data_IF_176458872898
#
_entry.id   IF_176458872898
#
_cell.length_a   1.000
_cell.length_b   1.000
_cell.length_c   1.000
_cell.angle_alpha   90.00
_cell.angle_beta   90.00
_cell.angle_gamma   90.00
#
_symmetry.space_group_name_H-M   'P 1'
#
loop_
_entity.id
_entity.type
_entity.pdbx_description
1 polymer ?
#
# COMPACT_ATOMS: atom_id res chain seq x y z
N UNK A 1 34.44 -20.89 34.76
CA UNK A 1 33.11 -21.69 34.32
C UNK A 1 32.29 -20.36 33.71
N UNK A 2 31.81 -20.56 32.05
CA UNK A 2 31.34 -19.59 32.45
C UNK A 2 30.14 -20.18 31.62
N UNK A 3 29.13 -19.59 32.33
CA UNK A 3 27.53 -20.09 31.56
C UNK A 3 27.34 -19.90 30.76
N UNK A 4 26.89 -20.96 29.90
CA UNK A 4 26.07 -21.31 28.93
C UNK A 4 24.90 -20.59 28.91
N UNK A 5 24.29 -19.51 28.88
CA UNK A 5 23.10 -19.28 29.61
C UNK A 5 22.26 -19.61 27.76
N UNK A 6 21.61 -20.81 27.85
CA UNK A 6 20.53 -20.97 26.16
C UNK A 6 19.74 -19.69 25.73
N UNK A 7 19.44 -18.51 26.89
CA UNK A 7 18.88 -17.38 26.19
C UNK A 7 19.67 -16.65 25.30
N UNK A 8 20.77 -16.71 25.00
CA UNK A 8 21.85 -15.89 24.37
C UNK A 8 21.88 -16.17 22.76
N UNK A 9 20.78 -17.80 22.65
CA UNK A 9 20.71 -17.86 21.19
C UNK A 9 19.46 -17.29 20.58
N UNK A 10 18.92 -16.69 21.30
CA UNK A 10 17.18 -16.19 20.82
C UNK A 10 17.49 -14.55 20.32
N UNK A 11 18.66 -13.81 20.80
CA UNK A 11 19.01 -12.35 20.68
C UNK A 11 19.61 -12.26 19.54
N UNK A 12 20.12 -13.43 18.77
CA UNK A 12 20.62 -13.05 17.07
C UNK A 12 19.72 -13.47 16.05
N UNK A 13 18.39 -13.33 15.92
CA UNK A 13 17.99 -12.62 13.87
C UNK A 13 17.26 -11.56 14.40
N UNK A 14 18.15 -10.35 14.13
CA UNK A 14 17.72 -9.03 13.53
C UNK A 14 17.61 -9.22 12.21
N UNK A 15 16.49 -10.33 12.37
CA UNK A 15 16.00 -10.22 10.79
C UNK A 15 15.38 -9.15 10.49
N UNK A 16 15.46 -8.51 9.32
CA UNK A 16 14.92 -7.02 8.99
C UNK A 16 13.66 -7.72 8.28
N UNK A 17 12.67 -7.48 8.97
CA UNK A 17 11.60 -7.88 8.99
C UNK A 17 10.59 -7.56 7.67
N UNK A 18 10.84 -5.55 7.60
CA UNK A 18 10.54 -5.26 6.38
C UNK A 18 11.38 -5.21 5.45
N UNK A 19 11.08 -4.50 4.72
CA UNK A 19 11.50 -4.51 3.41
C UNK A 19 11.44 -3.51 2.45
N UNK A 20 12.26 -2.70 1.91
CA UNK A 20 12.01 -2.06 0.93
C UNK A 20 11.41 -2.19 -0.06
N UNK A 21 10.35 -1.82 -0.70
CA UNK A 21 9.15 -1.86 -1.97
C UNK A 21 10.03 -2.11 -3.54
N UNK A 22 11.40 -1.66 -3.61
CA UNK A 22 11.99 -1.36 -5.03
C UNK A 22 12.28 -2.78 -5.57
N UNK A 23 13.03 -3.94 -4.56
CA UNK A 23 13.02 -5.03 -5.40
C UNK A 23 11.67 -5.58 -5.73
N UNK A 24 10.73 -5.74 -5.00
CA UNK A 24 9.48 -6.22 -5.38
C UNK A 24 8.65 -5.59 -6.56
N UNK A 25 9.15 -4.04 -6.58
CA UNK A 25 8.18 -3.70 -7.67
C UNK A 25 9.02 -3.60 -9.18
N UNK A 26 10.22 -3.67 -9.00
CA UNK A 26 11.42 -4.27 -10.36
C UNK A 26 10.99 -5.30 -10.70
N UNK A 27 10.79 -6.26 -9.68
CA UNK A 27 10.35 -7.77 -10.10
C UNK A 27 8.65 -7.41 -10.80
N UNK A 28 7.80 -6.94 -10.40
CA UNK A 28 6.61 -7.03 -10.52
C UNK A 28 6.53 -6.51 -11.84
N UNK A 29 6.99 -5.29 -12.32
CA UNK A 29 7.06 -4.56 -13.82
C UNK A 29 7.74 -5.52 -14.14
N UNK A 30 9.05 -6.34 -14.52
CA UNK A 30 9.72 -6.97 -15.04
C UNK A 30 8.85 -8.16 -15.57
N UNK A 31 8.40 -8.97 -14.73
CA UNK A 31 7.01 -9.60 -14.51
C UNK A 31 6.14 -9.67 -15.09
N UNK A 32 5.60 -8.49 -15.36
CA UNK A 32 3.83 -7.44 -15.63
C UNK A 32 2.95 -8.42 -14.88
N UNK A 33 3.24 -8.28 -13.64
CA UNK A 33 2.31 -8.16 -12.52
C UNK A 33 2.15 -6.98 -11.38
N UNK A 34 1.23 -6.77 -10.61
CA UNK A 34 1.53 -5.61 -10.25
C UNK A 34 1.36 -6.35 -8.23
N UNK A 35 2.24 -5.56 -7.47
CA UNK A 35 2.23 -6.11 -5.84
C UNK A 35 0.60 -5.12 -5.48
N UNK A 36 0.07 -5.83 -4.68
CA UNK A 36 -1.08 -5.34 -4.07
C UNK A 36 -0.37 -4.09 -2.81
N UNK A 37 -0.66 -3.28 -2.84
CA UNK A 37 -1.15 -2.59 -1.39
C UNK A 37 -2.80 -2.36 -0.93
N UNK A 38 -2.25 -2.51 0.40
CA UNK A 38 -3.60 -3.04 1.03
C UNK A 38 -3.57 -1.76 2.54
N UNK A 39 -4.56 -0.86 2.72
CA UNK A 39 -4.35 -0.21 3.48
C UNK A 39 -4.57 -0.77 4.92
N UNK A 40 -3.98 -0.43 5.90
CA UNK A 40 -3.98 -0.98 7.61
C UNK A 40 -4.82 -0.26 8.15
N UNK A 41 -5.85 -0.40 9.33
CA UNK A 41 -6.36 0.38 10.34
C UNK A 41 -5.99 -0.12 11.68
N UNK A 42 -5.68 -1.23 11.64
CA UNK A 42 -5.75 -1.77 13.21
C UNK A 42 -5.25 -3.43 12.84
N UNK A 43 -5.54 -3.88 14.09
CA UNK A 43 -5.16 -5.48 14.18
C UNK A 43 -5.32 -6.39 13.38
N UNK A 44 -6.85 -6.15 13.27
CA UNK A 44 -7.74 -6.87 11.95
C UNK A 44 -7.43 -6.74 10.84
N UNK A 45 -6.98 -5.63 10.47
CA UNK A 45 -6.43 -5.60 8.93
C UNK A 45 -5.00 -6.05 8.65
N UNK A 46 -4.37 -5.73 9.69
CA UNK A 46 -3.07 -6.23 9.66
C UNK A 46 -2.92 -7.93 9.66
N UNK A 47 -3.73 -8.21 10.26
CA UNK A 47 -3.26 -10.07 10.54
C UNK A 47 -3.98 -10.57 9.43
N UNK A 48 -4.82 -10.20 8.84
CA UNK A 48 -6.15 -11.03 7.50
C UNK A 48 -4.84 -10.35 6.61
N UNK A 49 -4.72 -9.10 5.87
CA UNK A 49 -3.45 -9.44 4.72
C UNK A 49 -1.97 -9.72 4.93
N UNK A 50 -1.25 -9.87 6.13
CA UNK A 50 0.27 -10.34 6.11
C UNK A 50 -0.72 -12.07 6.03
N UNK A 51 -1.79 -12.66 6.55
CA UNK A 51 -1.88 -14.42 6.73
C UNK A 51 -2.17 -15.05 5.17
N UNK A 52 -2.56 -13.77 4.09
CA UNK A 52 -3.64 -13.68 3.00
C UNK A 52 -2.20 -13.69 2.29
N UNK A 53 -1.02 -12.92 2.04
CA UNK A 53 -0.09 -13.01 1.67
C UNK A 53 0.92 -14.44 2.44
N UNK A 54 0.92 -14.97 2.91
CA UNK A 54 2.01 -15.69 3.06
C UNK A 54 1.35 -16.46 2.78
N UNK A 55 -0.33 -17.23 2.80
CA UNK A 55 -1.30 -18.04 2.28
C UNK A 55 -0.99 -17.88 0.99
N UNK A 56 -0.87 -16.91 -0.22
CA UNK A 56 -0.53 -17.35 -1.62
C UNK A 56 0.93 -17.28 -1.82
N UNK A 57 2.09 -16.98 -1.17
CA UNK A 57 3.24 -16.79 -1.46
C UNK A 57 3.48 -15.53 -2.45
N UNK A 58 2.93 -14.62 -2.00
CA UNK A 58 2.56 -13.11 -2.87
C UNK A 58 3.54 -12.25 -2.05
N UNK A 59 4.28 -10.88 -2.27
CA UNK A 59 4.47 -9.98 -1.44
C UNK A 59 3.68 -8.72 -1.27
N UNK A 60 3.94 -8.18 -0.76
CA UNK A 60 2.19 -7.63 -0.33
C UNK A 60 3.39 -6.17 0.67
N UNK A 61 2.14 -5.01 0.24
CA UNK A 61 2.58 -3.73 0.60
C UNK A 61 1.55 -3.43 1.75
N UNK A 62 1.81 -2.98 2.78
CA UNK A 62 0.85 -2.30 4.04
C UNK A 62 0.44 -0.84 3.89
N UNK A 63 -0.08 -0.44 3.40
CA UNK A 63 -0.40 1.42 3.64
C UNK A 63 -0.94 1.60 4.73
N UNK A 64 -0.52 2.99 5.15
CA UNK A 64 -0.65 3.77 6.47
C UNK A 64 -0.75 4.84 5.83
N UNK A 65 -2.21 5.67 5.64
CA UNK A 65 -2.23 7.24 5.41
C UNK A 65 -1.93 7.86 7.07
N UNK A 66 -1.76 9.36 7.10
CA UNK A 66 -1.87 9.77 8.09
C UNK A 66 -2.69 9.71 9.29
N UNK A 67 -3.75 9.65 8.77
CA UNK A 67 -4.96 9.71 9.30
C UNK A 67 -5.05 8.14 10.12
N UNK A 68 -4.84 6.92 9.75
CA UNK A 68 -4.23 5.85 9.68
C UNK A 68 -3.43 6.10 10.98
N UNK A 69 -2.97 6.12 10.61
CA UNK A 69 -1.47 6.45 11.59
C UNK A 69 -1.65 7.31 12.91
N UNK A 70 -2.19 8.15 12.77
CA UNK A 70 -3.06 8.85 13.91
C UNK A 70 -3.93 8.04 14.60
N UNK A 71 -5.02 7.35 14.27
CA UNK A 71 -5.54 6.27 14.70
C UNK A 71 -5.09 5.19 15.41
N UNK A 72 -3.95 4.77 15.18
CA UNK A 72 -3.54 3.61 15.81
C UNK A 72 -2.69 4.61 17.15
N UNK A 73 -2.59 5.34 17.21
CA UNK A 73 -1.77 5.74 18.28
C UNK A 73 -0.20 6.49 17.88
N UNK A 74 0.32 5.98 16.45
CA UNK A 74 1.34 6.84 16.08
C UNK A 74 1.86 5.93 15.47
N UNK A 75 3.17 6.52 14.88
CA UNK A 75 3.54 5.62 13.67
C UNK A 75 4.61 4.56 13.88
N UNK A 76 5.06 4.49 15.76
CA UNK A 76 5.91 3.80 16.26
C UNK A 76 5.25 2.32 17.08
N UNK A 77 3.53 2.66 17.10
CA UNK A 77 2.70 2.03 17.03
C UNK A 77 2.65 1.08 15.98
N UNK A 78 2.42 1.62 15.08
CA UNK A 78 2.12 0.52 13.84
C UNK A 78 3.36 -0.31 13.47
N UNK A 79 4.62 0.45 13.83
CA UNK A 79 5.91 -0.61 13.27
C UNK A 79 5.86 -1.40 14.30
N UNK A 80 5.66 -1.19 15.39
CA UNK A 80 5.77 -2.42 16.65
C UNK A 80 4.36 -3.44 16.25
N UNK A 81 3.30 -2.87 15.81
CA UNK A 81 2.47 -3.96 15.80
C UNK A 81 2.82 -4.80 14.46
N UNK A 82 3.24 -4.26 13.29
CA UNK A 82 3.46 -4.87 12.14
C UNK A 82 4.66 -5.98 12.12
N UNK A 83 5.74 -5.63 13.57
CA UNK A 83 6.86 -6.19 13.15
C UNK A 83 6.51 -7.57 14.25
N UNK A 84 5.40 -7.10 15.08
CA UNK A 84 5.43 -8.45 15.70
C UNK A 84 4.44 -9.26 15.37
N UNK A 85 3.60 -9.01 14.42
CA UNK A 85 2.85 -9.89 13.61
C UNK A 85 3.79 -10.58 12.94
N UNK A 86 4.77 -10.42 11.83
CA UNK A 86 5.66 -10.64 11.10
C UNK A 86 6.01 -11.79 11.82
N UNK A 87 6.73 -11.64 13.02
CA UNK A 87 7.11 -12.68 13.81
C UNK A 87 6.54 -13.91 14.19
N UNK A 88 5.76 -13.29 14.93
CA UNK A 88 4.33 -14.23 16.01
C UNK A 88 3.72 -15.06 14.71
N UNK A 89 3.57 -14.60 13.44
CA UNK A 89 2.79 -15.64 12.58
C UNK A 89 3.54 -16.34 11.53
N UNK A 90 5.06 -16.37 11.27
CA UNK A 90 5.95 -16.47 10.80
C UNK A 90 6.21 -16.13 9.37
N UNK A 91 5.83 -14.83 9.09
CA UNK A 91 5.54 -14.37 8.01
C UNK A 91 7.06 -14.36 6.90
N UNK A 92 7.32 -14.88 5.58
CA UNK A 92 8.49 -14.93 5.20
C UNK A 92 8.42 -14.01 3.59
N UNK A 93 6.94 -13.94 3.70
CA UNK A 93 6.80 -13.09 2.08
C UNK A 93 7.74 -12.24 2.48
N UNK A 94 7.97 -11.45 1.67
CA UNK A 94 8.48 -9.72 1.46
C UNK A 94 7.23 -8.65 1.81
N UNK A 95 7.80 -7.76 2.93
CA UNK A 95 6.69 -7.14 3.26
C UNK A 95 6.98 -5.80 3.44
N UNK A 96 6.52 -4.98 2.85
CA UNK A 96 6.30 -3.40 2.86
C UNK A 96 5.80 -2.55 4.02
N UNK A 97 6.33 -2.01 4.67
CA UNK A 97 5.11 -0.52 5.30
C UNK A 97 5.46 0.68 4.73
N UNK A 98 4.45 1.08 4.03
CA UNK A 98 4.11 2.23 3.44
C UNK A 98 3.35 3.31 3.84
N UNK A 99 4.27 4.90 3.96
CA UNK A 99 3.31 5.77 4.47
C UNK A 99 2.57 6.15 2.81
N UNK A 100 1.28 6.19 3.01
CA UNK A 100 0.14 6.76 1.84
C UNK A 100 -0.13 7.82 2.14
N UNK A 101 0.27 8.75 0.52
CA UNK A 101 -0.51 10.24 0.40
C UNK A 101 0.24 11.27 1.69
N UNK A 102 1.69 10.86 1.92
CA UNK A 102 2.46 11.23 3.13
C UNK A 102 2.50 12.57 2.48
N UNK A 103 2.39 13.79 3.77
CA UNK A 103 2.88 15.17 3.75
C UNK A 103 4.65 14.98 3.56
N UNK A 104 4.76 16.13 3.33
CA UNK A 104 6.71 16.32 3.67
C UNK A 104 7.27 16.12 5.17
N UNK A 105 6.66 16.41 6.14
CA UNK A 105 6.80 16.38 7.22
C UNK A 105 6.19 14.96 8.08
N UNK A 106 5.25 14.20 7.35
CA UNK A 106 4.73 12.86 7.26
C UNK A 106 6.02 12.05 6.98
N UNK A 107 6.23 11.77 6.23
CA UNK A 107 7.20 10.59 5.51
C UNK A 107 8.66 11.22 6.56
N UNK A 108 9.36 12.37 6.90
CA UNK A 108 10.03 12.36 8.43
C UNK A 108 9.87 11.18 9.28
N UNK A 109 8.37 11.41 9.70
CA UNK A 109 8.17 11.16 11.15
C UNK A 109 8.38 9.33 10.60
N UNK A 110 7.90 8.99 9.80
CA UNK A 110 7.32 7.54 8.87
C UNK A 110 9.00 7.20 9.06
N UNK A 111 9.82 7.74 8.53
CA UNK A 111 11.61 7.54 8.57
C UNK A 111 11.84 7.32 9.88
N UNK A 112 12.04 7.95 10.88
CA UNK A 112 12.19 7.51 11.97
C UNK A 112 11.39 6.94 12.73
N UNK A 113 10.06 6.69 12.24
CA UNK A 113 9.37 5.33 13.43
C UNK A 113 10.40 4.01 12.96
N UNK A 114 10.89 3.89 11.43
CA UNK A 114 11.12 2.72 10.95
C UNK A 114 10.45 2.02 9.80
N UNK A 115 9.38 2.71 9.07
CA UNK A 115 8.87 2.63 8.36
C UNK A 115 9.93 1.74 7.03
N UNK A 116 9.69 1.32 6.04
CA UNK A 116 10.70 1.03 5.18
C UNK A 116 10.29 1.27 3.57
N UNK A 117 9.06 1.90 3.42
CA UNK A 117 8.88 2.77 2.49
C UNK A 117 7.78 4.16 2.67
N UNK A 118 8.30 5.27 1.85
CA UNK A 118 7.22 6.26 1.82
C UNK A 118 6.86 6.72 0.92
N UNK A 119 5.28 7.28 0.61
CA UNK A 119 5.10 8.30 -0.48
C UNK A 119 5.06 9.60 -0.26
N UNK A 120 5.66 10.66 -0.69
CA UNK A 120 5.35 12.00 -0.88
C UNK A 120 4.07 12.12 -1.60
N UNK A 121 2.94 12.88 -1.24
CA UNK A 121 2.08 13.23 -2.19
C UNK A 121 2.57 14.99 -2.32
N UNK A 122 3.26 14.94 -3.66
CA UNK A 122 3.43 16.47 -3.97
C UNK A 122 2.93 17.16 -4.74
N UNK A 123 2.00 16.20 -5.31
CA UNK A 123 1.01 16.60 -6.44
C UNK A 123 0.38 18.03 -6.47
N UNK A 124 -0.29 18.80 -5.22
CA UNK A 124 -0.96 19.97 -4.63
C UNK A 124 0.02 20.71 -4.83
N UNK A 125 1.26 20.69 -5.03
CA UNK A 125 2.24 21.72 -5.22
C UNK A 125 2.44 22.09 -6.94
N UNK A 126 3.23 23.19 -7.27
CA UNK A 126 4.11 23.54 -8.21
C UNK A 126 5.29 22.46 -8.45
N UNK A 127 5.42 22.07 -9.77
CA UNK A 127 6.06 21.13 -9.83
C UNK A 127 7.30 21.19 -9.98
N UNK A 128 7.84 22.99 -9.68
CA UNK A 128 9.61 22.81 -9.29
C UNK A 128 9.54 22.44 -7.43
N UNK A 129 8.23 23.00 -6.82
CA UNK A 129 8.11 22.64 -5.26
C UNK A 129 8.11 21.21 -5.03
N UNK A 130 7.58 20.31 -6.21
CA UNK A 130 7.06 19.08 -6.01
C UNK A 130 9.14 18.55 -6.11
N UNK A 131 10.06 18.95 -6.74
CA UNK A 131 10.71 18.47 -7.67
C UNK A 131 11.97 18.57 -6.36
N UNK A 132 12.10 20.09 -5.65
CA UNK A 132 12.87 20.36 -4.93
C UNK A 132 12.54 19.39 -3.31
N UNK A 133 11.43 19.34 -2.70
CA UNK A 133 11.04 18.79 -1.60
C UNK A 133 11.03 17.01 -1.91
N UNK A 134 10.81 16.38 -3.41
CA UNK A 134 11.28 15.24 -3.42
C UNK A 134 12.94 14.66 -3.75
N UNK A 135 13.39 15.70 -4.21
CA UNK A 135 15.19 15.41 -4.18
C UNK A 135 15.81 15.42 -3.05
N UNK A 136 15.45 16.39 -1.95
CA UNK A 136 15.64 15.60 -0.59
C UNK A 136 14.93 14.61 0.09
N UNK A 137 13.93 13.54 0.07
CA UNK A 137 13.73 12.94 0.11
C UNK A 137 14.33 11.75 -0.21
N UNK A 138 14.53 11.63 -1.91
CA UNK A 138 15.06 10.76 -2.52
C UNK A 138 16.62 10.59 -1.53
N UNK A 139 17.40 11.66 -1.32
CA UNK A 139 18.74 11.34 -0.67
C UNK A 139 18.56 10.84 0.36
N UNK A 140 17.56 11.31 1.66
CA UNK A 140 17.20 10.66 3.16
C UNK A 140 16.98 8.82 2.91
N UNK A 141 15.78 8.58 1.98
CA UNK A 141 15.54 7.47 1.73
C UNK A 141 16.79 6.49 1.10
N UNK A 142 17.44 7.04 0.21
CA UNK A 142 18.39 6.00 -0.46
C UNK A 142 19.47 6.05 0.80
N UNK A 143 20.02 6.74 1.64
CA UNK A 143 20.69 6.92 3.18
C UNK A 143 19.84 5.58 3.77
N UNK A 144 18.91 5.12 4.38
CA UNK A 144 18.06 4.80 5.14
C UNK A 144 17.88 3.10 3.96
N UNK A 145 18.05 2.97 3.41
CA UNK A 145 17.80 1.92 2.67
C UNK A 145 15.76 1.60 2.26
N UNK A 146 15.48 2.72 2.08
CA UNK A 146 13.92 2.98 1.95
C UNK A 146 13.46 2.99 0.40
N UNK A 147 12.23 2.73 0.17
CA UNK A 147 11.35 3.29 -1.37
C UNK A 147 10.95 4.57 -1.19
N UNK A 148 10.73 5.49 -1.90
CA UNK A 148 9.97 6.76 -1.75
C UNK A 148 9.50 6.39 -3.02
N UNK A 149 7.83 6.86 -3.14
CA UNK A 149 6.78 7.12 -3.88
C UNK A 149 6.72 8.50 -3.93
N UNK A 150 6.15 8.89 -5.30
CA UNK A 150 6.01 10.27 -5.70
C UNK A 150 4.50 10.45 -6.28
N UNK A 151 3.90 11.70 -6.27
CA UNK A 151 2.93 12.06 -7.61
C UNK A 151 3.29 13.53 -8.34
N UNK A 152 2.61 12.63 -9.58
CA UNK A 152 2.26 13.95 -9.99
C UNK A 152 0.91 13.84 -11.07
N UNK A 153 0.20 14.81 -11.37
CA UNK A 153 -1.26 15.04 -11.85
C UNK A 153 -2.26 14.39 -10.10
N UNK A 154 -3.41 14.97 -10.19
CA UNK A 154 -4.14 14.89 -9.24
C UNK A 154 -5.01 13.53 -9.31
N UNK A 155 -4.69 12.79 -7.98
CA UNK A 155 -6.07 11.48 -8.22
C UNK A 155 -7.22 11.80 -7.63
N UNK A 156 -8.44 11.61 -8.54
CA UNK A 156 -9.54 12.25 -8.09
C UNK A 156 -10.40 11.66 -6.65
N UNK A 157 -11.62 11.92 -6.43
CA UNK A 157 -11.82 11.43 -5.10
C UNK A 157 -11.45 11.71 -3.60
N UNK A 158 -11.67 10.94 -3.01
CA UNK A 158 -11.53 11.84 -1.24
C UNK A 158 -10.46 10.77 -0.60
N UNK A 159 -9.71 11.02 -0.18
CA UNK A 159 -8.68 10.29 0.91
C UNK A 159 -8.39 10.76 1.96
N UNK A 160 -8.41 10.47 3.22
CA UNK A 160 -7.88 11.22 4.71
C UNK A 160 -8.65 13.04 4.57
N UNK A 161 -9.58 12.95 4.31
CA UNK A 161 -10.65 14.35 3.78
C UNK A 161 -9.90 15.54 2.98
N UNK A 162 -8.62 14.48 2.49
CA UNK A 162 -8.35 15.23 1.00
C UNK A 162 -8.57 15.30 -0.39
N UNK A 163 -9.41 15.64 -0.85
CA UNK A 163 -10.16 15.99 -2.41
C UNK A 163 -9.22 15.95 -3.54
N UNK A 164 -9.49 15.16 -4.15
CA UNK A 164 -8.44 15.60 -5.42
C UNK A 164 -9.02 16.01 -6.68
N UNK A 165 -8.90 16.44 -7.66
CA UNK A 165 -9.13 17.27 -8.51
C UNK A 165 -9.50 16.22 -9.65
N UNK A 166 -8.49 14.88 -9.65
CA UNK A 166 -8.47 13.67 -10.69
C UNK A 166 -7.78 14.03 -12.37
N UNK A 167 -7.12 15.18 -11.89
CA UNK A 167 -6.29 15.82 -13.26
C UNK A 167 -5.26 14.94 -13.72
N UNK A 168 -5.49 14.54 -15.16
CA UNK A 168 -4.17 13.66 -15.65
C UNK A 168 -2.87 14.21 -15.47
N UNK A 169 -1.85 13.55 -14.89
CA UNK A 169 -0.53 13.53 -15.27
C UNK A 169 0.28 14.21 -16.55
N UNK A 170 0.83 15.01 -16.43
CA UNK A 170 1.81 15.52 -17.55
C UNK A 170 3.24 14.60 -17.44
N UNK A 171 3.45 13.70 -18.94
CA UNK A 171 4.49 13.12 -19.11
C UNK A 171 5.55 13.65 -18.72
N UNK A 172 6.11 15.39 -19.23
CA UNK A 172 7.07 15.56 -18.79
C UNK A 172 7.43 15.78 -17.54
N UNK A 173 6.62 16.17 -16.77
CA UNK A 173 6.94 16.06 -15.30
C UNK A 173 7.16 14.96 -14.76
N UNK A 174 6.05 14.20 -14.75
CA UNK A 174 6.45 12.45 -14.60
C UNK A 174 7.84 12.00 -14.80
N UNK A 175 8.48 12.98 -15.79
CA UNK A 175 10.00 12.15 -16.25
C UNK A 175 10.79 13.60 -15.31
N UNK A 176 10.29 14.30 -15.48
CA UNK A 176 11.35 15.64 -13.88
C UNK A 176 11.80 14.66 -12.92
N UNK A 177 10.34 14.35 -11.98
CA UNK A 177 10.12 13.20 -10.59
C UNK A 177 11.16 11.73 -10.94
N UNK A 178 10.82 11.48 -11.74
CA UNK A 178 11.49 10.02 -12.23
C UNK A 178 12.65 9.94 -12.15
N UNK A 179 13.76 11.16 -12.75
CA UNK A 179 15.02 11.44 -12.91
C UNK A 179 15.77 12.20 -11.65
N UNK A 180 14.73 12.18 -10.57
CA UNK A 180 15.29 11.94 -9.25
C UNK A 180 15.95 11.14 -8.38
N UNK A 181 15.29 9.64 -9.56
CA UNK A 181 15.90 8.75 -8.30
C UNK A 181 14.67 8.19 -7.47
N UNK A 182 13.31 8.36 -7.33
CA UNK A 182 12.22 8.23 -6.84
C UNK A 182 12.10 6.57 -7.50
N UNK A 183 11.58 5.69 -6.38
CA UNK A 183 11.55 4.09 -6.41
C UNK A 183 10.53 3.44 -7.35
N UNK A 184 9.07 4.99 -7.31
CA UNK A 184 8.42 4.50 -8.26
C UNK A 184 7.34 5.71 -7.90
N UNK A 185 6.50 5.57 -8.98
CA UNK A 185 5.88 7.05 -9.09
C UNK A 185 4.17 6.77 -9.51
N UNK A 186 3.43 7.40 -8.60
CA UNK A 186 2.03 7.32 -9.12
C UNK A 186 1.64 8.26 -9.83
N UNK A 187 0.69 8.31 -11.36
CA UNK A 187 0.26 9.42 -11.86
C UNK A 187 -0.92 9.38 -12.03
N UNK A 188 -1.64 10.61 -12.19
CA UNK A 188 -2.92 10.74 -12.25
C UNK A 188 -3.44 9.80 -13.25
N UNK A 189 -4.52 9.15 -13.84
CA UNK A 189 -4.60 8.58 -14.82
C UNK A 189 -6.60 8.41 -15.34
N UNK A 190 -6.95 9.64 -14.47
CA UNK A 190 -8.47 9.35 -14.33
C UNK A 190 -9.04 8.41 -13.21
N UNK A 191 -8.04 7.99 -12.58
CA UNK A 191 -8.66 6.78 -11.41
C UNK A 191 -8.71 7.94 -10.28
N UNK A 192 -9.44 7.14 -9.24
CA UNK A 192 -10.49 7.92 -8.43
C UNK A 192 -10.39 7.19 -6.81
N UNK A 193 -10.13 7.91 -5.71
CA UNK A 193 -9.96 7.47 -4.60
C UNK A 193 -11.73 6.96 -3.96
N UNK A 194 -11.87 5.69 -3.47
CA UNK A 194 -13.54 5.55 -3.15
C UNK A 194 -13.95 4.92 -4.40
N UNK A 195 -15.26 5.20 -4.17
CA UNK A 195 -15.68 4.29 -5.17
C UNK A 195 -16.45 5.37 -6.33
N UNK A 196 -16.17 4.32 -7.69
CA UNK A 196 -16.26 5.21 -9.19
C UNK A 196 -17.93 5.67 -9.42
N UNK A 197 -18.28 7.13 -9.48
CA UNK A 197 -19.53 7.43 -10.21
C UNK A 197 -19.55 6.75 -11.51
N UNK A 198 -21.31 6.27 -11.65
CA UNK A 198 -21.73 5.64 -12.78
C UNK A 198 -21.02 6.43 -14.17
N UNK A 199 -20.72 7.81 -13.90
CA UNK A 199 -20.88 7.88 -15.39
C UNK A 199 -18.90 8.10 -15.29
N UNK A 200 -18.35 7.42 -14.76
CA UNK A 200 -16.42 7.45 -14.72
C UNK A 200 -16.34 7.31 -16.19
N UNK A 201 -15.62 7.38 -16.88
CA UNK A 201 -15.28 7.45 -18.49
C UNK A 201 -14.14 6.63 -18.05
N UNK A 202 -13.47 5.42 -17.31
CA UNK A 202 -12.54 4.64 -17.23
C UNK A 202 -10.70 5.55 -17.02
N UNK A 203 -10.00 4.56 -16.71
CA UNK A 203 -8.48 4.83 -16.85
C UNK A 203 -7.95 5.64 -18.44
N UNK A 204 -7.13 6.76 -18.36
CA UNK A 204 -6.60 7.41 -19.39
C UNK A 204 -5.72 6.27 -19.95
N UNK A 205 -5.31 5.30 -20.93
CA UNK A 205 -4.48 4.75 -21.41
C UNK A 205 -3.62 5.37 -21.78
N UNK A 206 -4.03 6.74 -22.97
CA UNK A 206 -2.93 7.47 -23.40
C UNK A 206 -1.74 7.98 -22.68
N UNK A 207 -2.62 8.47 -21.32
CA UNK A 207 -1.64 8.97 -20.88
C UNK A 207 -0.65 8.41 -19.96
N UNK A 208 -1.10 6.93 -19.42
CA UNK A 208 -0.49 6.29 -18.93
C UNK A 208 0.64 5.47 -20.26
N UNK A 209 0.11 5.45 -20.89
CA UNK A 209 1.72 4.92 -22.47
C UNK A 209 2.63 6.00 -22.02
N UNK A 210 1.69 7.39 -22.44
CA UNK A 210 2.93 8.47 -22.57
C UNK A 210 3.93 8.92 -21.30
N UNK A 211 3.05 8.80 -20.11
CA UNK A 211 3.86 8.73 -18.73
C UNK A 211 5.15 7.12 -18.64
N UNK A 212 4.51 5.90 -19.00
CA UNK A 212 5.60 5.27 -19.36
C UNK A 212 6.64 5.28 -20.17
N UNK A 213 6.38 5.76 -21.62
CA UNK A 213 7.41 6.10 -22.52
C UNK A 213 8.39 7.20 -22.08
N UNK A 214 8.32 7.70 -21.49
CA UNK A 214 8.72 9.09 -20.82
C UNK A 214 9.91 8.51 -19.56
N UNK A 215 9.09 7.52 -18.81
CA UNK A 215 9.96 7.04 -17.32
C UNK A 215 10.38 5.45 -17.58
N UNK A 216 10.56 4.80 -18.92
CA UNK A 216 11.31 3.63 -18.93
C UNK A 216 11.06 2.74 -18.12
N UNK A 217 11.87 2.36 -17.17
CA UNK A 217 11.97 1.25 -16.31
C UNK A 217 11.34 1.67 -14.85
N UNK A 218 10.75 2.48 -14.44
CA UNK A 218 10.21 2.68 -13.88
C UNK A 218 8.97 2.13 -13.13
N UNK A 219 8.85 1.54 -11.68
CA UNK A 219 7.60 1.32 -11.62
C UNK A 219 6.28 2.09 -11.43
N UNK A 220 5.06 2.16 -11.97
CA UNK A 220 4.25 2.86 -12.04
C UNK A 220 3.24 2.69 -11.07
N UNK A 221 2.50 3.18 -10.12
CA UNK A 221 1.60 3.14 -9.19
C UNK A 221 0.36 3.74 -9.57
N UNK A 222 -0.45 2.45 -9.67
CA UNK A 222 -2.39 2.90 -9.57
C UNK A 222 -2.80 3.22 -8.24
N UNK A 223 -3.37 4.36 -7.80
CA UNK A 223 -4.12 4.29 -6.48
C UNK A 223 -5.80 4.78 -6.75
N UNK A 224 -6.33 4.04 -5.84
CA UNK A 224 -7.87 4.02 -6.44
C UNK A 224 -8.42 2.46 -6.94
N UNK A 225 -7.48 1.50 -6.77
CA UNK A 225 -7.59 0.47 -7.23
C UNK A 225 -9.48 -0.29 -7.39
N UNK A 226 -10.02 0.16 -6.29
CA UNK A 226 -11.48 -0.63 -5.97
C UNK A 226 -12.29 -0.32 -7.07
N UNK A 227 -13.10 -1.15 -7.44
CA UNK A 227 -14.42 -1.27 -8.55
C UNK A 227 -13.54 -0.68 -10.11
N UNK A 228 -12.36 -0.84 -10.26
CA UNK A 228 -11.51 -0.65 -11.95
C UNK A 228 -11.88 -1.83 -12.44
N UNK A 229 -12.72 -2.16 -13.85
CA UNK A 229 -13.18 -3.39 -13.98
C UNK A 229 -11.19 -4.39 -14.49
N UNK A 230 -11.49 -5.63 -14.74
CA UNK A 230 -10.47 -6.40 -14.66
C UNK A 230 -9.60 -6.10 -15.78
N UNK A 231 -10.14 -5.95 -16.92
CA UNK A 231 -9.32 -5.62 -18.43
C UNK A 231 -8.27 -4.43 -18.28
N UNK A 232 -9.18 -3.44 -17.69
CA UNK A 232 -8.84 -2.23 -17.56
C UNK A 232 -7.41 -1.99 -16.46
N UNK A 233 -7.28 -3.14 -15.17
CA UNK A 233 -6.22 -3.22 -14.26
C UNK A 233 -5.13 -4.57 -14.99
N UNK A 234 -5.34 -4.98 -15.85
CA UNK A 234 -4.74 -5.92 -17.07
C UNK A 234 -3.74 -5.57 -17.97
N UNK A 235 -4.97 -4.27 -18.35
CA UNK A 235 -3.95 -3.39 -19.34
C UNK A 235 -3.11 -2.51 -18.57
N UNK A 236 -3.38 -2.11 -17.36
CA UNK A 236 -2.45 -0.77 -16.84
C UNK A 236 -1.11 -1.86 -16.43
N UNK A 237 -1.32 -2.99 -15.75
CA UNK A 237 -0.36 -4.04 -15.28
C UNK A 237 0.11 -3.82 -16.55
N UNK A 238 -0.20 -4.23 -17.87
CA UNK A 238 1.07 -4.14 -18.91
C UNK A 238 1.55 -2.87 -19.48
N UNK A 239 1.24 -2.11 -19.19
CA UNK A 239 1.63 -0.71 -19.55
C UNK A 239 2.84 -0.12 -17.99
N UNK A 240 3.40 -1.13 -17.30
CA UNK A 240 4.16 -0.65 -16.39
C UNK A 240 3.28 -0.53 -15.03
N UNK A 241 2.38 -0.04 -14.90
CA UNK A 241 1.46 -0.23 -13.29
C UNK A 241 2.17 -1.77 -12.53
N UNK A 242 2.85 -1.52 -11.64
CA UNK A 242 3.40 -2.50 -10.44
C UNK A 242 3.49 -2.48 -9.31
N UNK A 243 2.34 -1.23 -8.94
CA UNK A 243 1.56 -1.67 -7.76
C UNK A 243 0.13 -1.02 -7.62
N UNK A 244 -0.53 -1.24 -7.22
CA UNK A 244 -1.98 -1.07 -6.98
C UNK A 244 -2.64 -0.77 -5.83
N UNK A 245 -3.30 0.24 -5.23
CA UNK A 245 -3.23 0.51 -4.05
C UNK A 245 -5.18 -0.03 -3.88
N UNK A 246 -5.54 -0.81 -3.03
CA UNK A 246 -6.82 -1.36 -2.91
C UNK A 246 -7.00 -0.54 -1.31
N UNK A 247 -7.74 0.29 -0.66
CA UNK A 247 -8.78 0.84 0.97
C UNK A 247 -10.00 0.18 0.64
N UNK A 248 -10.81 1.25 0.20
CA UNK A 248 -12.60 1.19 0.57
C UNK A 248 -13.20 -0.13 0.34
N UNK A 249 -12.61 -0.86 -0.64
CA UNK A 249 -13.30 -2.31 -1.27
C UNK A 249 -13.09 -3.51 -0.03
N UNK A 250 -11.81 -3.15 0.74
CA UNK A 250 -11.44 -3.73 1.84
C UNK A 250 -12.79 -3.66 3.15
N UNK A 251 -12.75 -1.78 3.13
CA UNK A 251 -13.70 -1.87 4.21
C UNK A 251 -14.76 -1.89 4.07
N UNK A 252 -15.61 -2.03 2.95
CA UNK A 252 -16.92 -2.31 2.42
C UNK A 252 -17.00 -3.79 3.02
N UNK A 253 -16.01 -4.50 2.41
CA UNK A 253 -16.39 -6.09 3.21
C UNK A 253 -16.27 -6.15 4.22
N UNK A 254 -15.78 -5.69 4.84
CA UNK A 254 -15.54 -6.12 6.50
C UNK A 254 -16.87 -5.19 6.96
N UNK A 255 -17.33 -4.12 6.83
CA UNK A 255 -18.13 -3.95 7.06
C UNK A 255 -19.90 -4.17 6.82
N UNK A 256 -19.85 -4.87 5.40
CA UNK A 256 -20.76 -5.48 4.90
C UNK A 256 -21.11 -6.62 5.94
N UNK A 257 -19.65 -7.60 6.11
CA UNK A 257 -20.20 -9.01 6.92
C UNK A 257 -20.04 -8.72 8.67
N UNK A 258 -19.52 -7.62 9.03
CA UNK A 258 -19.74 -7.02 10.05
C UNK A 258 -21.47 -6.91 10.80
N UNK A 259 -22.11 -6.28 9.63
CA UNK A 259 -23.27 -5.64 9.58
C UNK A 259 -23.83 -7.51 9.67
N UNK A 260 -24.00 -8.04 8.37
CA UNK A 260 -24.76 -9.12 8.72
C UNK A 260 -24.93 -10.04 9.84
N UNK A 261 -23.61 -10.14 10.33
CA UNK A 261 -23.61 -10.57 11.62
C UNK A 261 -24.56 -10.24 13.20
N UNK A 262 -24.26 -8.91 13.36
CA UNK A 262 -25.14 -8.03 14.03
C UNK A 262 -26.85 -8.58 13.57
N UNK A 263 -27.36 -8.15 12.27
CA UNK A 263 -28.56 -7.99 11.68
C UNK A 263 -28.77 -9.54 11.70
N UNK A 264 -27.90 -10.75 11.89
CA UNK A 264 -28.23 -12.21 12.11
C UNK A 264 -28.51 -12.28 13.78
N UNK A 265 -28.43 -11.57 14.86
CA UNK A 265 -28.46 -11.00 16.28
C UNK A 265 -27.44 -12.61 16.62
N UNK A 266 -26.36 -12.68 16.03
CA UNK A 266 -25.00 -13.57 16.76
C UNK A 266 -24.42 -12.94 17.62
N UNK A 267 -24.55 -11.79 17.75
CA UNK A 267 -23.94 -10.79 18.69
C UNK A 267 -24.89 -10.85 20.19
N UNK A 268 -26.00 -11.27 20.19
CA UNK A 268 -26.66 -11.70 20.79
C UNK A 268 -26.65 -12.90 21.70
N UNK A 269 -26.26 -14.09 20.98
CA UNK A 269 -25.84 -15.53 21.48
C UNK A 269 -24.98 -15.87 22.39
N UNK A 270 -24.94 -16.63 23.43
CA UNK A 270 -23.82 -16.72 23.92
C UNK A 270 -23.02 -15.71 24.28
N UNK A 271 -21.95 -15.68 23.69
CA UNK A 271 -20.42 -14.55 24.32
C UNK A 271 -20.78 -14.41 22.65
N UNK A 272 -21.31 -14.06 21.92
CA UNK A 272 -21.31 -13.30 20.48
C UNK A 272 -20.70 -12.23 20.12
N UNK A 273 -21.05 -11.39 21.39
CA UNK A 273 -20.42 -9.79 21.85
C UNK A 273 -19.08 -9.69 22.25
N UNK A 274 -18.36 -10.78 21.67
CA UNK A 274 -17.05 -10.91 22.20
C UNK A 274 -16.48 -10.02 20.77
N UNK A 275 -15.37 -9.13 21.19
CA UNK A 275 -15.00 -8.32 20.11
C UNK A 275 -14.06 -9.81 18.78
N UNK A 276 -13.38 -10.52 19.32
CA UNK A 276 -12.88 -11.41 18.88
C UNK A 276 -14.13 -12.65 18.18
N UNK A 277 -15.29 -12.41 17.74
CA UNK A 277 -16.18 -13.09 17.18
C UNK A 277 -17.28 -12.13 16.49
N UNK A 278 -16.84 -11.04 17.05
CA UNK A 278 -18.03 -10.03 16.41
C UNK A 278 -17.14 -9.89 15.18
N UNK A 279 -16.09 -9.37 15.44
CA UNK A 279 -15.19 -9.12 14.06
C UNK A 279 -14.01 -10.01 13.02
N UNK A 280 -14.58 -11.17 13.35
CA UNK A 280 -14.01 -12.55 12.85
C UNK A 280 -14.62 -12.57 11.42
N UNK A 281 -16.25 -12.25 11.29
CA UNK A 281 -16.46 -12.43 9.38
C UNK A 281 -16.00 -10.93 8.87
N UNK A 282 -16.10 -10.26 9.31
CA UNK A 282 -15.23 -8.81 8.97
C UNK A 282 -13.87 -9.47 8.76
N UNK A 283 -12.86 -10.07 9.25
CA UNK A 283 -11.74 -10.68 8.73
C UNK A 283 -11.57 -11.06 7.82
N UNK A 284 -12.46 -12.43 8.11
CA UNK A 284 -12.49 -13.22 6.99
C UNK A 284 -13.12 -12.40 5.58
N UNK A 285 -13.99 -11.68 5.49
CA UNK A 285 -14.33 -10.98 4.26
C UNK A 285 -13.05 -10.11 3.38
N UNK A 286 -11.93 -9.52 4.29
CA UNK A 286 -10.85 -8.73 4.29
C UNK A 286 -9.78 -9.74 3.87
N UNK A 287 -10.08 -11.09 3.87
CA UNK A 287 -8.92 -12.14 3.44
C UNK A 287 -9.60 -12.21 1.93
N UNK A 288 -10.92 -12.93 1.85
CA UNK A 288 -11.60 -12.93 0.91
C UNK A 288 -11.16 -11.78 -0.78
N UNK A 289 -11.03 -10.87 0.02
CA UNK A 289 -11.04 -9.35 -1.05
C UNK A 289 -9.32 -9.49 -1.57
N UNK A 290 -8.44 -9.81 -0.16
CA UNK A 290 -7.22 -9.47 -0.35
C UNK A 290 -6.46 -10.66 -1.64
N UNK A 291 -7.23 -11.95 -1.25
CA UNK A 291 -6.59 -12.66 -2.44
C UNK A 291 -7.35 -12.76 -3.42
N UNK A 292 -8.50 -12.42 -3.92
CA UNK A 292 -9.31 -12.02 -5.45
C UNK A 292 -8.11 -10.99 -5.92
N UNK A 293 -7.96 -9.79 -5.16
CA UNK A 293 -6.75 -8.81 -5.71
C UNK A 293 -5.41 -9.31 -6.14
N UNK A 294 -5.15 -10.02 -5.63
CA UNK A 294 -3.42 -10.72 -5.43
C UNK A 294 -4.06 -11.60 -6.60
N UNK A 295 -4.71 -12.87 -7.05
CA UNK A 295 -5.19 -12.98 -8.16
C UNK A 295 -5.07 -12.51 -9.04
N UNK A 296 -6.08 -11.06 -9.10
CA UNK A 296 -6.48 -10.55 -10.42
C UNK A 296 -4.78 -9.69 -10.55
N UNK A 297 -3.90 -9.09 -9.99
CA UNK A 297 -3.03 -8.74 -10.01
C UNK A 297 -1.71 -9.47 -10.50
N UNK A 298 -2.00 -10.54 -10.35
CA UNK A 298 -0.61 -11.70 -10.96
C UNK A 298 0.20 -11.87 -9.79
N UNK A 299 -0.16 -11.34 -8.77
CA UNK A 299 0.96 -11.46 -7.70
C UNK A 299 1.14 -12.86 -6.91
N UNK A 300 0.45 -13.64 -6.91
CA UNK A 300 0.58 -15.03 -6.21
C UNK A 300 1.70 -15.73 -7.08
N UNK A 301 2.00 -16.35 -5.79
CA UNK A 301 3.66 -17.28 -6.04
C UNK A 301 4.76 -16.35 -6.52
N UNK A 302 4.66 -15.14 -5.95
CA UNK A 302 5.83 -13.76 -6.91
C UNK A 302 6.76 -13.59 -5.54
N UNK A 303 6.56 -13.95 -4.01
CA UNK A 303 7.74 -13.55 -3.10
C UNK A 303 8.82 -14.36 -3.08
#
# INVERSE_FOLDING_TARGET
MVYNNPWNKIIRRSIKMLVSAKEMLQKAKAGKYAVGQFNINNLEWTKAILQTAQELNSPVILGVSEGAGKYMCGYKTVVGMVNGMIDELGITVPVALHLDHGSYEGCYKCIEAGFSSVMFDGSHYPIAENVAKTTELVKVCAEKGMSLEAEVGAIGGEEDGVVGSGECADPAECKMIADLGVTMLAAGIGNIHGKYPANWKGLSFETLDAVQQQTGDMPLVLHGGTGIPEDMIKKAISLGVAKINVNTECQLAFAAATRGYVEAGKDLQGKGFDPRKLLAPGVEAIKATVKEKMELFGSVNKA
#
